data_IF_254192639119
#
_entry.id   IF_254192639119
#
_cell.length_a   1.000
_cell.length_b   1.000
_cell.length_c   1.000
_cell.angle_alpha   90.00
_cell.angle_beta   90.00
_cell.angle_gamma   90.00
#
_symmetry.space_group_name_H-M   'P 1'
#
loop_
_entity.id
_entity.type
_entity.pdbx_description
1 polymer ?
#
# COMPACT_ATOMS: atom_id res chain seq x y z
N UNK A 1 -17.17 -22.33 14.01
CA UNK A 1 -16.48 -22.20 13.74
C UNK A 1 -16.43 -21.17 13.56
N UNK A 2 -16.04 -21.14 12.95
CA UNK A 2 -15.30 -20.87 12.65
C UNK A 2 -15.41 -19.21 12.33
N UNK A 3 -15.50 -19.35 12.25
CA UNK A 3 -15.04 -17.84 12.50
C UNK A 3 -13.81 -17.15 12.13
N UNK A 4 -13.08 -17.18 12.74
CA UNK A 4 -11.82 -17.02 13.36
C UNK A 4 -11.20 -16.85 11.88
N UNK A 5 -11.42 -17.59 11.32
CA UNK A 5 -10.58 -17.59 9.43
C UNK A 5 -11.00 -16.07 8.88
N UNK A 6 -11.69 -15.05 9.09
CA UNK A 6 -11.54 -13.69 8.43
C UNK A 6 -9.94 -13.22 9.12
N UNK A 7 -9.74 -13.40 10.66
CA UNK A 7 -8.61 -12.74 10.53
C UNK A 7 -7.63 -13.00 9.31
N UNK A 8 -7.24 -14.45 9.26
CA UNK A 8 -6.56 -14.89 8.87
C UNK A 8 -5.92 -13.77 7.11
N UNK A 9 -7.27 -13.79 6.73
CA UNK A 9 -7.79 -13.14 5.51
C UNK A 9 -7.20 -11.52 5.03
N UNK A 10 -7.16 -11.10 6.40
CA UNK A 10 -7.10 -9.59 6.53
C UNK A 10 -5.59 -9.15 5.98
N UNK A 11 -5.36 -8.51 5.06
CA UNK A 11 -4.28 -7.66 5.43
C UNK A 11 -4.28 -6.29 4.85
N UNK A 12 -2.63 -5.62 5.75
CA UNK A 12 -2.85 -4.51 5.87
C UNK A 12 -1.86 -3.64 5.56
N UNK A 13 -1.97 -2.42 5.17
CA UNK A 13 -0.61 -1.99 4.57
C UNK A 13 0.51 -1.83 5.66
N UNK A 14 1.51 -1.95 5.82
CA UNK A 14 2.45 -1.88 6.52
C UNK A 14 2.96 -0.26 6.86
N UNK A 15 2.56 0.37 5.91
CA UNK A 15 3.54 1.80 5.20
C UNK A 15 2.36 2.58 3.96
N UNK A 16 1.27 3.18 4.19
CA UNK A 16 1.45 4.28 5.53
C UNK A 16 0.56 4.12 6.44
N UNK A 17 0.82 4.67 8.07
CA UNK A 17 0.05 4.20 9.13
C UNK A 17 -1.49 4.84 9.03
N UNK A 18 -2.86 4.66 9.59
CA UNK A 18 -3.70 5.26 9.34
C UNK A 18 -3.18 6.80 10.45
N UNK A 19 -3.80 8.13 9.78
CA UNK A 19 -3.44 9.25 10.46
C UNK A 19 -1.76 9.47 10.12
N UNK A 20 -1.03 9.12 9.48
CA UNK A 20 0.33 9.44 9.51
C UNK A 20 0.47 10.80 8.52
N UNK A 21 1.21 11.70 8.63
CA UNK A 21 1.20 12.92 8.34
C UNK A 21 3.11 12.97 7.32
N UNK A 22 2.99 13.57 6.60
CA UNK A 22 4.01 13.15 5.83
C UNK A 22 4.49 14.96 5.58
N UNK A 23 5.77 15.53 5.97
CA UNK A 23 5.76 16.51 5.64
C UNK A 23 6.61 16.59 4.40
N UNK A 24 6.91 17.33 3.64
CA UNK A 24 7.49 17.46 2.62
C UNK A 24 8.54 18.89 2.85
N UNK A 25 9.33 18.47 2.22
CA UNK A 25 10.81 19.03 2.54
C UNK A 25 11.17 20.23 1.29
N UNK A 26 11.10 21.45 1.66
CA UNK A 26 10.84 22.80 0.64
C UNK A 26 12.06 22.38 -0.25
N UNK A 27 13.54 22.18 0.44
CA UNK A 27 14.78 22.23 0.26
C UNK A 27 15.17 21.24 -0.90
N UNK A 28 14.36 19.76 -1.01
CA UNK A 28 14.40 19.12 -1.77
C UNK A 28 13.35 18.75 -3.06
N UNK A 29 13.68 18.75 -4.31
CA UNK A 29 13.03 19.41 -5.18
C UNK A 29 11.74 17.99 -5.35
N UNK A 30 10.77 18.55 -5.77
CA UNK A 30 9.63 17.23 -5.66
C UNK A 30 10.00 15.94 -5.91
N UNK A 31 10.40 16.14 -7.44
CA UNK A 31 10.73 14.67 -8.22
C UNK A 31 12.03 13.46 -7.39
N UNK A 32 12.45 14.21 -6.07
CA UNK A 32 13.24 13.45 -5.84
C UNK A 32 12.87 13.08 -4.37
N UNK A 33 11.64 13.70 -3.71
CA UNK A 33 11.03 13.22 -2.97
C UNK A 33 9.87 12.09 -2.91
N UNK A 34 10.16 11.33 -2.39
CA UNK A 34 9.25 9.59 -2.34
C UNK A 34 8.76 8.96 -1.19
N UNK A 35 7.90 8.72 -1.13
CA UNK A 35 7.36 7.60 0.09
C UNK A 35 7.30 6.71 -0.08
N UNK A 36 7.50 5.63 0.51
CA UNK A 36 7.22 4.32 -0.01
C UNK A 36 5.79 3.83 0.58
N UNK A 37 5.37 2.82 -0.17
CA UNK A 37 3.95 2.05 0.22
C UNK A 37 4.27 0.76 0.56
N UNK A 38 4.40 -0.06 1.43
CA UNK A 38 4.38 -1.06 1.68
C UNK A 38 3.64 -2.03 2.28
N UNK A 39 3.82 -3.26 1.60
CA UNK A 39 2.93 -4.60 2.19
C UNK A 39 3.81 -4.81 3.90
N UNK A 40 3.48 -5.74 4.52
CA UNK A 40 3.88 -6.59 5.42
C UNK A 40 4.56 -7.21 5.29
N UNK A 41 6.24 -7.55 6.11
CA UNK A 41 7.08 -8.74 5.85
C UNK A 41 6.34 -10.35 5.87
N UNK A 42 6.16 -10.98 4.81
CA UNK A 42 5.28 -12.45 5.30
C UNK A 42 4.13 -12.42 4.27
N UNK A 43 3.26 -11.27 4.23
CA UNK A 43 2.81 -11.36 3.21
C UNK A 43 3.14 -12.04 1.07
N UNK A 44 2.76 -13.11 1.29
CA UNK A 44 3.30 -13.56 -0.03
C UNK A 44 2.18 -13.42 -1.23
N UNK A 45 2.44 -12.00 -1.90
CA UNK A 45 2.01 -11.38 -2.83
C UNK A 45 2.29 -11.97 -4.64
N UNK A 46 1.84 -12.38 -5.20
CA UNK A 46 2.34 -12.54 -6.60
C UNK A 46 2.08 -11.29 -7.53
N UNK A 47 1.26 -10.46 -7.13
CA UNK A 47 0.31 -9.36 -7.49
C UNK A 47 0.24 -8.25 -7.08
N UNK A 48 0.35 -7.08 -7.29
CA UNK A 48 -0.20 -5.87 -6.44
C UNK A 48 -0.63 -4.66 -7.24
N UNK A 49 -1.98 -4.18 -6.97
CA UNK A 49 -2.22 -2.83 -7.18
C UNK A 49 -1.95 -2.28 -6.21
N UNK A 50 -1.85 -1.14 -6.51
CA UNK A 50 -1.57 0.28 -5.28
C UNK A 50 -2.46 1.13 -5.91
N UNK A 51 -3.56 1.55 -4.70
CA UNK A 51 -4.37 2.46 -4.92
C UNK A 51 -4.49 3.59 -4.43
N UNK A 52 -4.72 4.72 -4.83
CA UNK A 52 -4.79 5.83 -4.61
C UNK A 52 -5.57 6.81 -4.64
N UNK A 53 -6.35 7.47 -3.31
CA UNK A 53 -7.98 8.03 -3.80
C UNK A 53 -8.35 7.44 -4.75
N UNK A 54 -8.76 5.97 -4.86
CA UNK A 54 -9.60 5.03 -5.31
C UNK A 54 -9.08 4.94 -6.64
N UNK A 55 -7.86 5.36 -6.81
CA UNK A 55 -7.76 5.01 -8.20
C UNK A 55 -5.92 4.14 -8.33
N UNK A 56 -6.03 3.50 -9.53
CA UNK A 56 -5.06 2.45 -9.52
C UNK A 56 -3.78 3.10 -10.09
N UNK A 57 -2.80 3.36 -9.32
CA UNK A 57 -1.56 4.55 -9.47
C UNK A 57 -0.52 2.93 -10.18
N UNK A 58 -0.44 2.01 -9.66
CA UNK A 58 0.49 0.85 -10.09
C UNK A 58 -0.28 -0.59 -9.96
N UNK A 59 0.02 -1.33 -10.77
CA UNK A 59 -0.21 -2.99 -10.97
C UNK A 59 1.21 -3.53 -11.17
N UNK A 60 1.72 -4.34 -10.04
CA UNK A 60 3.03 -4.45 -10.18
C UNK A 60 3.08 -6.33 -9.31
N UNK A 61 3.30 -7.26 -10.55
CA UNK A 61 3.79 -8.57 -10.64
C UNK A 61 4.67 -8.45 -9.55
N UNK A 62 4.87 -9.78 -8.97
CA UNK A 62 5.98 -9.71 -7.52
C UNK A 62 6.58 -11.19 -8.03
N UNK A 63 7.70 -10.82 -8.12
CA UNK A 63 9.02 -11.58 -8.51
C UNK A 63 10.32 -11.76 -7.24
N UNK A 64 9.81 -10.65 -6.32
CA UNK A 64 11.40 -10.71 -5.64
C UNK A 64 10.70 -9.96 -3.96
N UNK A 65 10.42 -10.19 -3.08
CA UNK A 65 9.94 -9.84 -1.30
C UNK A 65 9.96 -8.25 -1.76
N UNK A 66 11.27 -7.84 -2.00
CA UNK A 66 11.75 -6.45 -2.48
C UNK A 66 10.79 -5.32 -3.19
N UNK A 67 9.95 -6.29 -3.83
CA UNK A 67 8.74 -5.57 -4.72
C UNK A 67 7.45 -5.39 -3.97
N UNK A 68 7.18 -5.77 -3.06
CA UNK A 68 6.05 -5.81 -2.38
C UNK A 68 6.44 -3.99 -1.74
N UNK A 69 6.74 -3.14 -2.17
CA UNK A 69 7.41 -1.50 -2.10
C UNK A 69 6.68 -1.07 -3.45
N UNK A 70 6.09 0.25 -2.97
CA UNK A 70 5.70 0.98 -4.36
C UNK A 70 6.35 2.42 -4.05
N UNK A 71 7.11 3.38 -4.63
CA UNK A 71 7.53 4.28 -3.98
C UNK A 71 6.82 5.49 -5.04
N UNK A 72 6.23 6.42 -4.14
CA UNK A 72 5.22 7.66 -4.52
C UNK A 72 5.61 9.23 -4.27
N UNK A 73 5.63 9.67 -5.45
CA UNK A 73 5.65 10.63 -5.37
C UNK A 73 5.01 11.61 -4.11
N UNK A 74 4.86 12.01 -3.03
CA UNK A 74 3.95 12.70 -2.43
C UNK A 74 3.15 14.03 -2.90
N UNK A 75 1.64 14.24 -2.92
CA UNK A 75 1.33 15.35 -2.79
C UNK A 75 0.42 15.76 -1.70
N UNK A 76 0.57 17.27 -1.54
CA UNK A 76 -0.12 17.84 -0.79
C UNK A 76 -1.74 17.36 -0.84
N UNK A 77 -2.27 17.34 0.33
CA UNK A 77 -3.62 17.20 0.78
C UNK A 77 -3.52 15.61 1.55
N UNK A 78 -5.22 15.78 1.89
CA UNK A 78 -5.31 14.51 2.02
C UNK A 78 -5.63 13.02 1.40
N UNK A 79 -5.12 12.17 1.62
CA UNK A 79 -5.18 10.97 0.80
C UNK A 79 -5.42 9.84 1.32
N UNK A 80 -5.96 9.01 0.71
CA UNK A 80 -6.56 7.35 1.17
C UNK A 80 -5.63 6.46 0.07
N UNK A 81 -4.93 5.64 0.84
CA UNK A 81 -4.51 4.33 0.31
C UNK A 81 -4.70 3.00 0.44
N UNK A 82 -4.59 2.11 -0.36
CA UNK A 82 -4.96 0.67 0.11
C UNK A 82 -4.33 -0.41 -0.96
N UNK A 83 -4.19 -0.97 -1.19
CA UNK A 83 -3.53 -1.96 -2.13
C UNK A 83 -4.14 -3.44 -2.13
N UNK A 84 -4.92 -3.77 -3.74
CA UNK A 84 -5.33 -4.92 -3.44
C UNK A 84 -4.13 -6.14 -3.77
N UNK A 85 -4.26 -7.19 -3.16
CA UNK A 85 -3.31 -8.13 -3.24
C UNK A 85 -3.45 -9.41 -4.04
N UNK A 86 -2.77 -10.28 -4.84
CA UNK A 86 -3.16 -11.67 -5.04
C UNK A 86 -2.21 -12.07 -4.76
N UNK A 87 -2.93 -13.43 -3.91
CA UNK A 87 -1.72 -14.40 -3.40
C UNK A 87 -1.62 -15.55 -4.30
N UNK A 88 -0.81 -16.17 -4.20
CA UNK A 88 -0.45 -17.81 -4.70
C UNK A 88 -1.50 -18.82 -3.96
N UNK A 89 -2.54 -19.28 -5.17
CA UNK A 89 -3.55 -20.33 -5.18
C UNK A 89 -4.78 -20.02 -4.31
N UNK A 90 -5.05 -18.56 -4.70
CA UNK A 90 -6.42 -17.68 -4.35
C UNK A 90 -6.46 -17.04 -5.58
N UNK A 91 -7.53 -17.41 -6.20
CA UNK A 91 -8.25 -16.99 -7.65
C UNK A 91 -9.11 -14.97 -7.34
N UNK A 92 -9.15 -15.04 -5.93
CA UNK A 92 -9.24 -13.64 -5.98
C UNK A 92 -8.54 -12.86 -5.16
N UNK A 93 -8.39 -11.56 -5.68
CA UNK A 93 -7.75 -10.92 -4.19
C UNK A 93 -8.16 -10.59 -3.11
N UNK A 94 -7.57 -10.17 -2.19
CA UNK A 94 -7.94 -9.62 -0.87
C UNK A 94 -6.89 -7.73 -1.12
N UNK A 95 -8.10 -7.77 -0.35
CA UNK A 95 -7.86 -6.01 -0.33
C UNK A 95 -7.72 -5.52 1.17
N UNK A 96 -6.72 -4.40 1.50
CA UNK A 96 -5.97 -4.03 2.60
C UNK A 96 -7.01 -3.29 3.14
N UNK A 97 -7.52 -2.65 4.43
CA UNK A 97 -7.74 -1.77 4.43
C UNK A 97 -7.52 -0.50 4.34
N UNK A 98 -9.04 0.57 3.84
CA UNK A 98 -8.20 1.86 3.36
C UNK A 98 -7.15 2.42 4.14
N UNK A 99 -6.42 3.38 4.10
CA UNK A 99 -5.67 4.07 5.53
C UNK A 99 -5.84 5.30 4.85
N UNK A 100 -6.25 6.46 5.46
CA UNK A 100 -6.16 7.69 5.62
C UNK A 100 -4.81 8.86 5.76
N UNK A 101 -4.14 9.14 5.46
CA UNK A 101 -2.77 10.05 5.62
C UNK A 101 -2.91 11.46 4.90
N UNK A 102 -2.05 11.98 5.64
CA UNK A 102 -1.67 14.21 4.86
C UNK A 102 -0.72 13.81 4.90
N UNK A 103 -0.76 14.47 3.69
CA UNK A 103 0.73 15.25 3.29
C UNK A 103 0.90 16.61 3.04
N UNK A 104 1.81 17.34 4.18
CA UNK A 104 1.48 18.62 4.34
C UNK A 104 2.68 19.42 3.42
#
# INVERSE_FOLDING_TARGET
MLNSVRTETTVRLESPTPGFHIALDPRIPNELEKFAFRLPAGVEARRVEWILDERVLAATDIVEPSSSIYLWHPERGTHTARARVWTEGLEEPRETEAVSFIVK
#
